data_IF_699873854574
#
_entry.id   IF_699873854574
#
_cell.length_a   1.000
_cell.length_b   1.000
_cell.length_c   1.000
_cell.angle_alpha   90.00
_cell.angle_beta   90.00
_cell.angle_gamma   90.00
#
_symmetry.space_group_name_H-M   'P 1'
#
loop_
_entity.id
_entity.type
_entity.pdbx_description
1 polymer ?
#
# COMPACT_ATOMS: atom_id res chain seq x y z
N UNK A 1 -7.47 11.85 -4.30
CA UNK A 1 -7.80 12.43 -2.75
C UNK A 1 -6.93 12.36 -2.35
N UNK A 2 -6.82 13.58 -1.52
CA UNK A 2 -5.48 13.65 -0.28
C UNK A 2 -5.37 13.38 1.22
N UNK A 3 -6.95 12.67 1.33
CA UNK A 3 -7.16 12.27 2.59
C UNK A 3 -8.06 13.35 3.51
N UNK A 4 -8.53 12.81 4.86
CA UNK A 4 -9.47 14.06 4.93
C UNK A 4 -8.85 14.07 6.55
N UNK A 5 -8.60 15.18 7.20
CA UNK A 5 -7.94 15.27 8.71
C UNK A 5 -9.56 15.50 9.62
N UNK A 6 -9.03 15.19 10.38
CA UNK A 6 -10.60 15.44 11.40
C UNK A 6 -10.39 17.22 11.57
N UNK A 7 -9.39 17.67 11.26
CA UNK A 7 -9.94 19.21 11.48
C UNK A 7 -10.42 19.59 10.27
N UNK A 8 -10.09 19.06 8.69
CA UNK A 8 -11.04 19.11 8.19
C UNK A 8 -12.36 19.06 7.81
N UNK A 9 -13.00 17.93 8.46
CA UNK A 9 -13.95 17.27 8.55
C UNK A 9 -14.85 18.27 9.37
N UNK A 10 -14.09 18.81 10.20
CA UNK A 10 -14.86 19.42 11.39
C UNK A 10 -15.42 20.55 10.81
N UNK A 11 -14.11 21.37 9.84
CA UNK A 11 -14.82 22.67 9.15
C UNK A 11 -15.73 22.16 7.91
N UNK A 12 -15.66 21.57 6.98
CA UNK A 12 -16.39 20.69 6.17
C UNK A 12 -17.72 20.55 6.77
N UNK A 13 -18.45 20.29 7.40
CA UNK A 13 -19.06 19.45 8.60
C UNK A 13 -19.75 20.36 9.09
N UNK A 14 -18.80 21.14 9.36
CA UNK A 14 -20.07 22.73 10.89
C UNK A 14 -19.91 22.29 12.19
N UNK A 15 -19.06 20.84 12.61
CA UNK A 15 -19.15 20.45 13.79
C UNK A 15 -18.15 20.95 14.53
N UNK A 16 -18.10 20.70 15.96
CA UNK A 16 -16.60 20.97 16.46
C UNK A 16 -15.70 19.56 16.30
N UNK A 17 -14.25 20.06 17.05
CA UNK A 17 -13.55 19.21 16.66
C UNK A 17 -13.42 17.84 17.30
N UNK A 18 -13.77 17.47 18.00
CA UNK A 18 -14.42 15.98 18.66
C UNK A 18 -15.01 15.36 18.51
N UNK A 19 -16.14 15.81 18.11
CA UNK A 19 -17.17 14.89 16.80
C UNK A 19 -16.55 14.77 15.64
N UNK A 20 -15.85 15.51 15.10
CA UNK A 20 -15.25 15.56 13.83
C UNK A 20 -14.05 14.31 14.11
N UNK A 21 -13.47 14.67 15.22
CA UNK A 21 -12.55 13.58 15.52
C UNK A 21 -13.24 11.72 15.43
N UNK A 22 -14.06 11.57 16.34
CA UNK A 22 -15.13 10.31 16.79
C UNK A 22 -15.13 10.00 15.38
N UNK A 23 -16.12 10.67 14.51
CA UNK A 23 -16.58 10.60 13.45
C UNK A 23 -16.03 10.00 12.43
N UNK A 24 -14.48 10.34 12.04
CA UNK A 24 -13.71 10.08 10.83
C UNK A 24 -12.83 8.46 11.68
N UNK A 25 -12.78 8.25 13.10
CA UNK A 25 -12.62 7.19 13.31
C UNK A 25 -13.60 6.07 13.09
N UNK A 26 -14.78 6.74 13.94
CA UNK A 26 -16.44 5.27 13.88
C UNK A 26 -15.82 5.02 11.87
N UNK A 27 -16.12 5.82 11.15
CA UNK A 27 -16.33 5.77 9.92
C UNK A 27 -15.11 5.00 9.03
N UNK A 28 -13.75 4.93 9.68
CA UNK A 28 -12.45 4.06 9.53
C UNK A 28 -13.04 2.47 9.98
N UNK A 29 -13.21 2.43 11.38
CA UNK A 29 -13.74 1.32 11.20
C UNK A 29 -14.54 0.60 10.93
N UNK A 30 -15.61 1.00 10.61
CA UNK A 30 -16.61 0.41 9.89
C UNK A 30 -16.38 -0.08 8.80
N UNK A 31 -15.58 0.92 7.71
CA UNK A 31 -14.84 0.64 6.48
C UNK A 31 -13.98 -1.10 6.68
N UNK A 32 -12.90 -1.02 7.78
CA UNK A 32 -12.22 -1.87 8.38
C UNK A 32 -13.31 -3.27 8.75
N UNK A 33 -14.04 -3.13 8.90
CA UNK A 33 -15.20 -4.32 9.29
C UNK A 33 -15.87 -5.10 8.60
N UNK A 34 -16.41 -3.88 7.19
CA UNK A 34 -17.21 -4.45 5.84
C UNK A 34 -15.85 -4.37 4.60
N UNK A 35 -14.60 -4.47 5.46
CA UNK A 35 -13.36 -4.88 4.43
C UNK A 35 -14.30 -6.34 3.39
N UNK A 36 -13.81 -6.08 2.31
CA UNK A 36 -14.06 -7.35 0.93
C UNK A 36 -12.92 -8.29 1.46
N UNK A 37 -13.34 -9.41 2.04
CA UNK A 37 -12.22 -10.37 2.33
C UNK A 37 -12.02 -11.66 1.03
N UNK A 38 -13.19 -11.34 -0.02
CA UNK A 38 -12.56 -12.91 -1.20
C UNK A 38 -11.40 -12.30 -1.87
N UNK A 39 -11.04 -13.66 -2.34
CA UNK A 39 -9.95 -14.13 -2.51
C UNK A 39 -9.47 -13.46 -3.83
N UNK A 40 -8.66 -12.43 -4.21
CA UNK A 40 -8.19 -11.97 -5.39
C UNK A 40 -7.81 -13.05 -6.66
N UNK A 41 -8.61 -12.98 -8.24
CA UNK A 41 -8.77 -14.16 -9.05
C UNK A 41 -8.33 -13.06 -10.51
N UNK A 42 -7.96 -12.33 -10.72
CA UNK A 42 -7.55 -11.39 -11.84
C UNK A 42 -5.99 -11.37 -12.25
N UNK A 43 -5.21 -10.53 -12.83
CA UNK A 43 -3.80 -10.00 -12.73
C UNK A 43 -3.41 -9.18 -11.54
N UNK A 44 -3.13 -9.22 -10.98
CA UNK A 44 -2.60 -8.85 -9.88
C UNK A 44 -1.62 -7.74 -9.17
N UNK A 45 -0.83 -6.63 -9.45
CA UNK A 45 -0.30 -5.74 -8.92
C UNK A 45 0.07 -5.77 -7.16
N UNK A 46 1.23 -5.93 -6.71
CA UNK A 46 1.70 -6.55 -5.19
C UNK A 46 2.87 -5.34 -5.11
N UNK A 47 3.17 -4.98 -4.40
CA UNK A 47 4.16 -3.94 -3.99
C UNK A 47 4.13 -3.43 -2.50
N UNK A 48 5.15 -3.05 -1.80
CA UNK A 48 5.75 -2.84 0.05
C UNK A 48 6.21 -1.35 -0.42
N UNK A 49 5.91 -0.63 1.04
CA UNK A 49 6.71 0.63 1.33
C UNK A 49 6.62 0.94 2.74
N UNK A 50 7.73 1.13 2.86
CA UNK A 50 7.89 1.46 4.30
C UNK A 50 7.54 2.44 4.91
N UNK A 51 6.38 2.52 6.14
CA UNK A 51 6.46 3.99 6.89
C UNK A 51 7.21 4.25 8.14
N UNK A 52 7.54 5.53 8.21
CA UNK A 52 8.37 5.79 9.53
C UNK A 52 7.63 6.86 10.23
N UNK A 53 7.45 6.70 11.39
CA UNK A 53 7.09 8.12 12.52
C UNK A 53 8.11 8.81 12.23
N UNK A 54 7.59 10.19 11.62
CA UNK A 54 9.08 11.31 11.13
C UNK A 54 10.07 11.56 12.87
N UNK A 55 11.16 11.06 13.27
CA UNK A 55 11.47 11.41 14.44
C UNK A 55 11.93 12.92 14.22
N UNK A 56 11.74 13.77 15.02
CA UNK A 56 12.31 15.06 15.05
C UNK A 56 13.80 15.13 14.91
N UNK A 57 14.68 15.44 13.23
CA UNK A 57 15.94 15.55 13.49
C UNK A 57 16.56 16.34 14.15
N UNK A 58 17.97 15.65 14.84
CA UNK A 58 18.46 16.55 15.95
C UNK A 58 19.14 17.79 15.36
N UNK A 59 19.24 19.19 15.98
CA UNK A 59 19.51 20.60 15.94
C UNK A 59 20.39 20.51 14.85
N UNK A 60 22.12 19.85 15.86
CA UNK A 60 23.00 19.56 15.51
C UNK A 60 23.08 18.38 14.66
N UNK A 61 24.08 18.85 13.49
CA UNK A 61 24.15 17.71 12.34
C UNK A 61 25.12 16.13 13.26
N UNK A 62 25.94 16.54 13.59
CA UNK A 62 26.34 15.42 14.06
C UNK A 62 25.51 14.53 15.07
N UNK A 63 24.51 15.31 15.69
CA UNK A 63 23.90 14.27 16.38
C UNK A 63 22.40 13.57 15.70
N UNK A 64 22.71 13.45 14.62
CA UNK A 64 21.42 13.18 13.67
C UNK A 64 22.20 11.51 13.56
N UNK A 65 21.05 10.87 13.88
CA UNK A 65 20.95 9.18 13.27
C UNK A 65 20.74 8.67 12.31
N UNK A 66 21.50 8.42 11.60
CA UNK A 66 21.02 7.81 10.34
C UNK A 66 19.92 6.14 10.42
N UNK A 67 18.81 6.87 9.87
CA UNK A 67 18.03 5.46 10.32
C UNK A 67 17.64 4.65 8.98
N UNK A 68 18.37 4.61 8.10
CA UNK A 68 18.69 3.70 7.22
C UNK A 68 19.72 2.66 7.74
N UNK A 69 20.21 2.69 8.38
CA UNK A 69 21.13 1.77 9.25
C UNK A 69 20.57 0.76 9.71
N UNK A 70 20.44 -0.39 9.84
CA UNK A 70 19.79 -1.50 10.31
C UNK A 70 19.80 -1.47 12.04
N UNK A 71 20.94 -1.00 12.37
CA UNK A 71 21.07 -0.61 13.74
C UNK A 71 20.26 0.32 14.40
N UNK A 72 19.71 1.58 13.74
CA UNK A 72 19.15 2.55 13.71
C UNK A 72 17.75 2.62 13.55
N UNK A 73 17.16 1.48 13.26
CA UNK A 73 15.88 1.21 12.47
C UNK A 73 14.77 1.84 13.61
N UNK A 74 13.72 2.60 13.03
CA UNK A 74 12.96 2.60 14.41
C UNK A 74 12.11 1.72 14.32
N UNK A 75 11.64 1.28 15.93
CA UNK A 75 10.91 0.65 16.47
C UNK A 75 9.25 0.17 15.91
N UNK A 76 8.97 1.98 15.40
CA UNK A 76 7.79 1.84 14.87
C UNK A 76 7.81 1.90 13.27
N UNK A 77 8.95 1.35 13.29
CA UNK A 77 8.79 0.92 11.42
C UNK A 77 7.72 0.06 11.18
N UNK A 78 6.91 0.73 9.99
CA UNK A 78 5.41 -0.66 9.18
C UNK A 78 6.13 -1.02 8.11
N UNK A 79 6.20 -1.82 7.33
CA UNK A 79 5.86 -2.01 5.65
C UNK A 79 4.36 -2.05 5.14
N UNK A 80 4.00 -1.15 4.66
CA UNK A 80 2.70 -1.58 3.96
C UNK A 80 2.99 -2.54 2.60
N UNK A 81 1.98 -3.32 2.73
CA UNK A 81 1.85 -4.55 1.32
C UNK A 81 0.59 -4.10 0.95
N UNK A 82 0.39 -3.92 -0.36
CA UNK A 82 -0.68 -3.93 -1.32
C UNK A 82 -1.00 -4.60 -2.27
N UNK A 83 -1.81 -5.48 -2.43
CA UNK A 83 -2.56 -6.53 -3.40
C UNK A 83 -4.06 -5.85 -4.30
N UNK A 84 -3.34 -5.54 -5.46
CA UNK A 84 -4.31 -4.80 -6.10
C UNK A 84 -5.01 -5.64 -7.64
N UNK A 85 -5.69 -5.61 -8.14
CA UNK A 85 -6.32 -6.41 -8.47
C UNK A 85 -6.85 -5.28 -9.95
N UNK A 86 -6.71 -5.76 -11.56
CA UNK A 86 -7.10 -5.78 -12.26
C UNK A 86 -8.62 -5.64 -12.50
N UNK A 87 -9.13 -4.68 -13.57
CA UNK A 87 -10.30 -5.48 -14.31
C UNK A 87 -9.63 -6.07 -15.51
N UNK A 88 -10.53 -6.93 -15.78
CA UNK A 88 -10.13 -7.92 -16.65
C UNK A 88 -10.79 -7.17 -18.15
N UNK A 89 -10.18 -7.72 -19.17
CA UNK A 89 -9.89 -6.80 -20.60
C UNK A 89 -11.39 -6.71 -20.87
N UNK A 90 -12.38 -7.76 -20.85
CA UNK A 90 -14.01 -7.65 -21.01
C UNK A 90 -14.44 -6.66 -19.88
N UNK A 91 -14.23 -6.01 -18.93
CA UNK A 91 -14.56 -5.13 -18.03
C UNK A 91 -13.99 -3.93 -18.42
N UNK A 92 -12.90 -3.73 -18.85
CA UNK A 92 -12.13 -2.29 -19.40
C UNK A 92 -12.69 -1.98 -20.78
N UNK A 93 -12.93 -3.04 -21.77
CA UNK A 93 -13.97 -2.75 -22.68
C UNK A 93 -15.11 -2.35 -22.74
N UNK A 94 -15.84 -3.08 -21.67
CA UNK A 94 -17.69 -2.02 -21.59
C UNK A 94 -17.32 -1.02 -20.96
N UNK A 95 -16.31 -0.25 -20.34
CA UNK A 95 -16.41 0.88 -19.19
C UNK A 95 -14.39 1.46 -19.14
N UNK A 96 -14.54 2.64 -20.45
CA UNK A 96 -13.29 3.44 -20.50
C UNK A 96 -12.91 4.02 -19.16
N UNK A 97 -13.53 3.90 -17.82
CA UNK A 97 -13.09 4.41 -16.36
C UNK A 97 -12.37 3.40 -15.77
N UNK A 98 -12.92 2.12 -16.52
CA UNK A 98 -11.91 0.93 -15.63
C UNK A 98 -10.73 0.65 -15.89
N UNK A 99 -10.23 1.44 -15.06
CA UNK A 99 -8.37 2.19 -15.70
C UNK A 99 -7.62 1.66 -14.58
N UNK A 100 -8.65 1.76 -13.12
CA UNK A 100 -7.76 2.03 -11.84
C UNK A 100 -8.00 0.41 -11.74
N UNK A 101 -7.83 0.26 -10.13
CA UNK A 101 -7.59 -1.25 -9.49
C UNK A 101 -9.42 -1.86 -9.45
N UNK A 102 -9.84 -3.23 -9.59
CA UNK A 102 -10.91 -3.40 -9.23
C UNK A 102 -11.03 -3.48 -7.63
N UNK A 103 -10.49 -4.10 -7.22
CA UNK A 103 -9.92 -4.17 -5.93
C UNK A 103 -8.70 -4.31 -5.26
N UNK A 104 -8.91 -3.64 -3.85
CA UNK A 104 -7.41 -3.64 -2.97
C UNK A 104 -7.44 -4.07 -1.59
N UNK A 105 -6.42 -5.16 -1.71
CA UNK A 105 -6.62 -5.80 -0.60
C UNK A 105 -4.63 -4.77 0.45
N UNK A 106 -4.79 -4.50 1.52
CA UNK A 106 -3.68 -3.80 2.33
C UNK A 106 -3.30 -4.53 3.36
N UNK A 107 -2.36 -4.53 3.93
CA UNK A 107 -1.64 -5.24 4.95
C UNK A 107 -0.14 -4.59 5.88
N UNK A 108 -0.67 -4.43 6.80
CA UNK A 108 -0.05 -3.60 7.71
C UNK A 108 1.12 -4.92 8.37
N UNK A 109 2.46 -4.41 8.22
CA UNK A 109 3.22 -5.58 8.66
C UNK A 109 4.66 -4.91 9.01
N UNK A 110 5.88 -5.78 9.95
CA UNK A 110 6.85 -4.99 10.53
C UNK A 110 7.74 -5.08 9.74
N UNK A 111 7.47 -6.13 8.37
CA UNK A 111 8.51 -5.87 7.48
C UNK A 111 8.21 -6.89 5.88
N UNK A 112 9.06 -6.72 5.16
CA UNK A 112 8.51 -7.07 3.81
C UNK A 112 9.56 -8.46 3.44
N UNK A 113 9.19 -9.71 4.21
CA UNK A 113 10.08 -10.76 3.76
C UNK A 113 9.23 -11.59 3.45
N UNK A 114 9.94 -12.25 2.61
CA UNK A 114 9.52 -14.08 1.98
C UNK A 114 8.07 -14.44 2.57
N UNK A 115 8.37 -15.12 3.85
CA UNK A 115 7.77 -15.42 4.61
C UNK A 115 6.37 -14.63 4.63
N UNK A 116 6.29 -13.43 5.16
CA UNK A 116 4.69 -12.37 5.28
C UNK A 116 4.27 -12.37 3.95
N UNK A 117 5.38 -11.83 3.05
CA UNK A 117 4.58 -12.08 1.28
C UNK A 117 3.77 -13.19 1.07
N UNK A 118 4.44 -14.41 1.41
CA UNK A 118 3.84 -15.41 1.30
C UNK A 118 2.51 -15.41 1.80
N UNK A 119 2.36 -15.77 3.05
CA UNK A 119 1.10 -15.78 3.78
C UNK A 119 0.23 -15.06 3.68
N UNK A 120 0.60 -13.69 3.07
CA UNK A 120 -0.18 -12.61 2.36
C UNK A 120 -0.93 -13.19 1.11
N UNK A 121 0.00 -13.50 0.09
CA UNK A 121 -0.77 -14.27 -1.09
C UNK A 121 -1.74 -15.21 -0.80
N UNK A 122 -1.15 -16.02 0.06
CA UNK A 122 -2.15 -16.74 0.28
C UNK A 122 -3.51 -16.97 0.68
N UNK A 123 -3.54 -15.69 1.94
CA UNK A 123 -4.68 -15.18 2.54
C UNK A 123 -5.26 -14.67 1.58
N UNK A 124 -4.85 -13.88 0.49
CA UNK A 124 -5.61 -13.13 -0.42
C UNK A 124 -5.93 -13.38 -1.44
N UNK A 125 -5.29 -13.92 -2.34
CA UNK A 125 -4.64 -14.64 -3.97
C UNK A 125 -5.63 -15.78 -4.07
N UNK A 126 -6.22 -16.16 -5.31
CA UNK A 126 -6.23 -17.29 -5.52
C UNK A 126 -5.24 -17.75 -6.06
N UNK A 127 -4.69 -19.47 -5.83
CA UNK A 127 -3.85 -20.00 -6.17
C UNK A 127 -3.79 -19.94 -8.12
N UNK A 128 -2.39 -19.97 -8.60
CA UNK A 128 -2.41 -19.77 -10.27
C UNK A 128 -2.93 -18.71 -10.36
N UNK A 129 -2.95 -17.69 -10.02
CA UNK A 129 -2.89 -16.12 -10.40
C UNK A 129 -1.58 -14.95 -10.65
N UNK A 130 -2.47 -14.30 -11.56
CA UNK A 130 -0.88 -13.80 -12.20
C UNK A 130 -0.46 -12.35 -11.12
N UNK A 131 0.53 -12.56 -10.99
CA UNK A 131 1.25 -11.57 -9.73
C UNK A 131 2.44 -10.82 -10.52
N UNK A 132 1.95 -9.42 -10.62
CA UNK A 132 3.09 -8.59 -11.16
C UNK A 132 3.94 -7.70 -9.41
N UNK A 133 5.14 -7.96 -9.63
CA UNK A 133 5.74 -7.44 -8.65
C UNK A 133 7.10 -6.58 -8.79
N UNK A 134 7.85 -6.02 -8.28
CA UNK A 134 9.18 -5.41 -8.97
C UNK A 134 9.86 -6.41 -8.40
N UNK A 135 11.63 -6.63 -8.68
CA UNK A 135 12.75 -7.12 -8.12
C UNK A 135 12.99 -7.63 -6.84
N UNK A 136 12.06 -7.50 -6.60
CA UNK A 136 12.98 -7.54 -4.34
C UNK A 136 12.27 -9.18 -4.35
N UNK A 137 13.82 -9.85 -4.36
CA UNK A 137 13.55 -11.10 -3.19
C UNK A 137 12.49 -11.73 -2.42
N UNK A 138 11.96 -10.89 -2.01
CA UNK A 138 10.85 -11.03 -0.98
C UNK A 138 9.58 -11.77 -1.11
N UNK A 139 9.60 -11.46 -3.14
CA UNK A 139 8.51 -11.67 -3.50
C UNK A 139 8.83 -13.54 -4.28
N UNK A 140 10.00 -13.67 -4.56
CA UNK A 140 10.61 -15.28 -4.87
C UNK A 140 9.84 -16.63 -4.12
N UNK A 141 9.12 -16.47 -2.98
CA UNK A 141 8.78 -17.21 -2.54
C UNK A 141 7.19 -17.63 -3.20
N UNK A 142 6.72 -16.51 -4.20
CA UNK A 142 5.75 -16.75 -5.03
C UNK A 142 5.88 -17.62 -6.28
N UNK A 143 6.63 -17.75 -6.85
CA UNK A 143 7.30 -18.61 -8.00
C UNK A 143 6.61 -20.03 -7.94
N UNK A 144 6.80 -20.55 -6.85
CA UNK A 144 6.33 -22.42 -7.28
C UNK A 144 4.61 -22.35 -7.70
N UNK A 145 3.78 -21.22 -6.92
CA UNK A 145 2.47 -21.60 -6.91
C UNK A 145 1.88 -20.49 -7.33
N UNK A 146 2.22 -19.29 -7.91
CA UNK A 146 1.57 -17.89 -9.00
C UNK A 146 2.25 -17.84 -10.03
N UNK A 147 1.59 -17.51 -11.16
CA UNK A 147 2.55 -16.68 -12.11
C UNK A 147 3.13 -15.31 -12.12
N UNK A 148 3.95 -15.93 -11.35
CA UNK A 148 5.12 -14.42 -10.64
C UNK A 148 6.05 -13.91 -12.02
N UNK A 149 5.32 -12.44 -12.38
CA UNK A 149 6.28 -11.35 -13.51
C UNK A 149 6.64 -10.17 -12.65
N UNK A 150 8.44 -10.05 -12.96
CA UNK A 150 8.90 -9.18 -12.58
C UNK A 150 8.63 -7.83 -13.43
N UNK A 151 8.97 -6.77 -12.96
CA UNK A 151 9.86 -5.59 -13.86
C UNK A 151 10.63 -4.78 -13.25
N UNK A 152 11.84 -4.55 -14.12
CA UNK A 152 12.76 -4.37 -13.60
C UNK A 152 12.31 -2.59 -13.79
N UNK A 153 12.64 -1.61 -12.73
CA UNK A 153 12.03 -0.48 -13.10
C UNK A 153 13.46 0.75 -13.29
N UNK A 154 14.44 -0.54 -13.09
CA UNK A 154 15.81 0.14 -13.47
C UNK A 154 16.31 0.63 -14.92
N UNK A 155 15.82 -0.49 -15.57
CA UNK A 155 15.76 -0.67 -17.02
C UNK A 155 14.41 0.01 -18.32
N UNK A 156 13.57 -0.43 -17.82
CA UNK A 156 12.46 -0.17 -18.14
C UNK A 156 11.13 0.23 -17.60
N UNK A 157 10.39 1.05 -17.77
CA UNK A 157 9.02 1.61 -17.10
C UNK A 157 8.00 0.36 -17.95
N UNK A 158 7.74 -0.29 -18.57
CA UNK A 158 7.45 -1.40 -18.94
C UNK A 158 8.04 -2.41 -19.41
N UNK A 159 7.95 -3.92 -19.23
CA UNK A 159 8.36 -4.63 -19.80
C UNK A 159 7.91 -4.82 -21.36
N UNK A 160 8.70 -5.90 -22.53
CA UNK A 160 8.79 -5.62 -23.41
C UNK A 160 7.11 -6.59 -23.73
N UNK A 161 7.17 -7.29 -22.80
CA UNK A 161 5.69 -8.40 -22.62
C UNK A 161 4.65 -7.43 -21.79
N UNK A 162 4.92 -5.94 -21.57
CA UNK A 162 3.94 -5.25 -21.19
C UNK A 162 3.39 -5.13 -19.50
N UNK A 163 4.06 -6.12 -19.06
CA UNK A 163 4.10 -6.18 -17.75
C UNK A 163 4.20 -4.87 -16.95
N UNK A 164 3.12 -4.13 -16.13
CA UNK A 164 3.67 -3.27 -15.33
C UNK A 164 3.35 -3.24 -13.55
N UNK A 165 3.35 -2.81 -13.01
CA UNK A 165 3.32 -2.56 -11.36
C UNK A 165 2.86 -1.40 -11.03
N UNK A 166 1.83 -0.38 -12.55
CA UNK A 166 1.27 0.95 -11.90
C UNK A 166 0.59 0.45 -11.57
N UNK A 167 -0.33 -0.10 -10.81
CA UNK A 167 -1.55 -0.18 -9.96
C UNK A 167 -1.44 0.31 -8.28
N UNK A 168 -0.21 -0.34 -8.03
CA UNK A 168 0.58 -0.53 -6.74
C UNK A 168 1.51 0.63 -6.76
N UNK A 169 2.34 1.15 -7.69
CA UNK A 169 2.40 2.32 -7.71
C UNK A 169 1.58 3.83 -7.28
N UNK A 170 0.80 3.80 -8.35
CA UNK A 170 -0.48 4.19 -8.64
C UNK A 170 -1.17 4.49 -6.83
N UNK A 171 -1.42 3.28 -5.79
CA UNK A 171 -1.60 3.88 -4.17
C UNK A 171 -0.73 3.97 -3.56
N UNK A 172 0.48 3.98 -3.92
CA UNK A 172 1.64 4.58 -2.97
C UNK A 172 1.91 5.99 -3.57
N UNK A 173 1.62 6.21 -4.86
CA UNK A 173 1.46 7.82 -4.87
C UNK A 173 0.38 8.55 -4.21
N UNK A 174 -0.57 7.89 -4.18
CA UNK A 174 -1.63 8.69 -3.41
C UNK A 174 -1.64 8.58 -1.81
N UNK A 175 -0.75 7.25 -1.05
CA UNK A 175 -0.90 7.07 -0.45
C UNK A 175 0.65 8.16 0.51
N UNK A 176 1.36 8.48 -0.30
CA UNK A 176 2.68 9.65 0.16
C UNK A 176 1.98 10.77 0.10
N UNK A 177 0.78 11.14 -0.81
CA UNK A 177 0.49 12.23 -0.79
C UNK A 177 -0.48 12.56 0.61
N UNK A 178 -0.90 12.03 1.02
CA UNK A 178 -1.71 11.61 2.32
C UNK A 178 -0.85 11.69 3.44
N UNK A 179 -0.20 10.95 2.94
CA UNK A 179 0.68 10.53 4.52
C UNK A 179 1.80 12.02 4.64
N UNK A 180 2.30 12.67 3.71
CA UNK A 180 3.36 13.90 3.79
C UNK A 180 2.79 14.79 4.52
N UNK A 181 1.19 14.76 3.25
CA UNK A 181 0.24 16.52 3.41
C UNK A 181 -0.26 16.58 4.21
N UNK A 182 -0.64 15.29 4.99
CA UNK A 182 -1.73 15.35 5.52
C UNK A 182 -1.40 15.02 7.51
N UNK A 183 -0.88 13.98 6.87
CA UNK A 183 -1.28 13.30 8.46
C UNK A 183 0.37 13.18 9.16
N UNK A 184 1.53 13.91 8.16
CA UNK A 184 2.76 14.43 8.65
C UNK A 184 3.26 12.86 9.60
N UNK A 185 2.32 12.30 10.46
CA UNK A 185 2.76 11.06 11.45
C UNK A 185 1.64 10.23 11.08
N UNK A 186 2.12 8.51 11.21
CA UNK A 186 1.38 7.30 11.84
C UNK A 186 1.59 7.18 12.94
N UNK A 187 1.22 6.85 13.40
CA UNK A 187 1.22 6.16 15.20
C UNK A 187 0.75 4.55 14.88
N UNK A 188 1.18 3.63 15.63
CA UNK A 188 0.72 2.07 15.94
C UNK A 188 -0.45 1.64 16.51
N UNK A 189 -1.35 3.01 16.95
CA UNK A 189 -2.25 2.86 17.79
C UNK A 189 -3.26 2.70 17.11
#
# INVERSE_FOLDING_TARGET
MKGVSALQLSRDVGVNYRTAFVLIHKLRKALLEHRDNTLLSEEIDMDGAYVHPAPRKANKKVDRIDYRLKENQHPDKRCIIVAREHFSAGEKAVNRFHRGAKRSQVFVTYSETQSVVGSIAERCIQKAGRINTDESVAYDVLLPTYDLRTVNHKEEYRSDSGVTNNQAESFFSRFKRMYYGQLHKINNQ
#
